data_IF_453990541629
#
_entry.id   IF_453990541629
#
_cell.length_a   1.000
_cell.length_b   1.000
_cell.length_c   1.000
_cell.angle_alpha   90.00
_cell.angle_beta   90.00
_cell.angle_gamma   90.00
#
_symmetry.space_group_name_H-M   'P 1'
#
loop_
_entity.id
_entity.type
_entity.pdbx_description
1 polymer ?
#
# COMPACT_ATOMS: atom_id res chain seq x y z
N UNK A 1 -14.43 -14.86 62.47
CA UNK A 1 -15.10 -14.77 60.85
C UNK A 1 -15.62 -14.00 59.89
N UNK A 2 -15.68 -12.70 60.47
CA UNK A 2 -15.72 -11.24 60.00
C UNK A 2 -14.66 -10.99 58.68
N UNK A 3 -13.31 -11.15 59.80
CA UNK A 3 -12.04 -10.96 58.91
C UNK A 3 -11.63 -11.81 57.63
N UNK A 4 -12.20 -13.13 57.75
CA UNK A 4 -12.44 -14.22 56.74
C UNK A 4 -13.19 -14.04 55.54
N UNK A 5 -14.56 -13.37 55.65
CA UNK A 5 -15.49 -12.82 54.89
C UNK A 5 -14.55 -11.36 54.20
N UNK A 6 -14.51 -10.45 54.51
CA UNK A 6 -13.60 -9.44 53.81
C UNK A 6 -12.31 -9.89 53.37
N UNK A 7 -11.57 -11.05 53.72
CA UNK A 7 -10.84 -11.25 52.85
C UNK A 7 -10.76 -11.86 51.92
N UNK A 8 -12.65 -13.22 51.64
CA UNK A 8 -13.00 -13.48 50.86
C UNK A 8 -13.44 -12.55 50.13
N UNK A 9 -14.00 -11.73 50.54
CA UNK A 9 -14.99 -10.02 49.21
C UNK A 9 -13.72 -9.91 48.46
N UNK A 10 -12.89 -8.84 49.38
CA UNK A 10 -11.44 -8.02 48.74
C UNK A 10 -10.91 -9.00 47.77
N UNK A 11 -10.60 -10.29 48.20
CA UNK A 11 -10.16 -11.18 46.61
C UNK A 11 -10.60 -11.77 45.49
N UNK A 12 -12.09 -11.54 45.57
CA UNK A 12 -13.01 -11.53 44.41
C UNK A 12 -13.30 -10.25 44.09
N UNK A 13 -13.33 -9.09 44.41
CA UNK A 13 -13.33 -7.46 44.10
C UNK A 13 -11.29 -7.59 43.25
N UNK A 14 -10.89 -7.84 43.53
CA UNK A 14 -9.53 -7.88 42.99
C UNK A 14 -9.23 -9.04 41.52
N UNK A 15 -9.49 -9.93 42.00
CA UNK A 15 -10.27 -10.85 40.58
C UNK A 15 -10.75 -10.14 39.57
N UNK A 16 -12.11 -9.31 39.85
CA UNK A 16 -12.70 -8.53 38.87
C UNK A 16 -12.04 -7.61 38.12
N UNK A 17 -11.58 -6.96 39.01
CA UNK A 17 -10.86 -5.53 38.69
C UNK A 17 -9.41 -5.75 37.50
N UNK A 18 -9.16 -7.32 37.85
CA UNK A 18 -7.71 -7.31 37.29
C UNK A 18 -8.47 -7.53 35.27
N UNK A 19 -9.70 -8.82 35.63
CA UNK A 19 -10.26 -9.09 34.37
C UNK A 19 -10.70 -8.00 33.91
N UNK A 20 -11.32 -6.60 34.65
CA UNK A 20 -11.81 -5.39 33.69
C UNK A 20 -10.46 -4.76 32.73
N UNK A 21 -9.44 -4.19 33.77
CA UNK A 21 -8.23 -3.94 32.93
C UNK A 21 -7.58 -4.96 32.03
N UNK A 22 -7.61 -6.70 31.69
CA UNK A 22 -7.68 -6.87 30.82
C UNK A 22 -8.37 -6.72 29.32
N UNK A 23 -9.36 -6.71 29.58
CA UNK A 23 -10.48 -7.18 28.61
C UNK A 23 -10.56 -4.89 28.41
N UNK A 24 -10.19 -4.06 29.15
CA UNK A 24 -9.67 -2.62 28.33
C UNK A 24 -8.70 -2.60 27.51
N UNK A 25 -7.42 -3.37 28.02
CA UNK A 25 -6.09 -3.69 27.43
C UNK A 25 -6.37 -4.48 26.04
N UNK A 26 -7.46 -5.17 25.64
CA UNK A 26 -7.25 -6.32 24.49
C UNK A 26 -8.61 -5.11 23.90
N UNK A 27 -9.41 -4.28 24.13
CA UNK A 27 -10.14 -3.64 23.40
C UNK A 27 -9.24 -2.69 23.30
N UNK A 28 -8.63 -1.67 23.77
CA UNK A 28 -7.69 -0.90 22.99
C UNK A 28 -6.39 -1.40 21.90
N UNK A 29 -6.27 -2.41 21.79
CA UNK A 29 -5.51 -3.48 21.26
C UNK A 29 -5.97 -3.77 19.69
N UNK A 30 -7.56 -4.45 20.04
CA UNK A 30 -8.26 -4.47 18.98
C UNK A 30 -8.87 -3.25 17.92
N UNK A 31 -9.11 -1.99 18.73
CA UNK A 31 -9.13 -1.01 18.33
C UNK A 31 -8.13 -0.50 17.30
N UNK A 32 -6.81 -0.33 17.95
CA UNK A 32 -5.21 0.47 17.28
C UNK A 32 -5.29 -0.86 15.75
N UNK A 33 -5.63 -2.60 15.93
CA UNK A 33 -5.32 -2.86 14.26
C UNK A 33 -6.72 -2.78 13.58
N UNK A 34 -7.74 -2.54 14.05
CA UNK A 34 -8.47 -1.42 13.00
C UNK A 34 -8.58 -0.43 12.83
N UNK A 35 -7.97 0.67 12.96
CA UNK A 35 -7.40 1.42 12.93
C UNK A 35 -5.94 1.33 11.92
N UNK A 36 -5.16 0.86 11.81
CA UNK A 36 -4.52 0.21 10.94
C UNK A 36 -4.85 -0.40 9.72
N UNK A 37 -5.76 -1.31 10.21
CA UNK A 37 -6.13 -2.20 8.73
C UNK A 37 -6.76 -1.17 7.88
N UNK A 38 -7.56 0.18 8.73
CA UNK A 38 -8.29 0.78 7.76
C UNK A 38 -7.40 1.65 6.97
N UNK A 39 -6.28 1.95 7.33
CA UNK A 39 -4.95 2.65 6.63
C UNK A 39 -4.32 2.43 5.52
N UNK A 40 -4.41 0.75 5.78
CA UNK A 40 -3.82 0.27 4.91
C UNK A 40 -4.08 -0.41 3.65
N UNK A 41 -5.90 -0.41 4.14
CA UNK A 41 -7.10 -0.54 2.86
C UNK A 41 -6.89 0.73 1.94
N UNK A 42 -7.12 1.78 2.77
CA UNK A 42 -7.01 2.95 1.83
C UNK A 42 -5.46 3.34 1.04
N UNK A 43 -4.53 2.65 1.69
CA UNK A 43 -2.83 2.82 1.05
C UNK A 43 -2.92 1.44 -0.23
N UNK A 44 -3.42 0.66 -0.20
CA UNK A 44 -3.61 -0.45 -1.03
C UNK A 44 -4.60 0.16 -2.19
N UNK A 45 -5.96 0.90 -1.98
CA UNK A 45 -6.66 1.34 -3.03
C UNK A 45 -5.75 2.60 -3.89
N UNK A 46 -5.21 3.55 -3.32
CA UNK A 46 -4.13 4.43 -3.46
C UNK A 46 -3.10 3.97 -4.42
N UNK A 47 -2.39 2.64 -3.82
CA UNK A 47 -1.34 2.30 -5.03
C UNK A 47 -1.79 1.88 -6.05
N UNK A 48 -3.38 0.85 -6.05
CA UNK A 48 -3.85 0.23 -7.06
C UNK A 48 -4.47 1.23 -7.97
N UNK A 49 -4.71 2.47 -7.79
CA UNK A 49 -5.25 3.68 -8.68
C UNK A 49 -4.00 4.10 -9.19
N UNK A 50 -3.04 4.16 -8.39
CA UNK A 50 -1.53 4.81 -8.97
C UNK A 50 -0.88 3.66 -9.94
N UNK A 51 -1.15 2.69 -9.96
CA UNK A 51 -0.44 1.86 -10.83
C UNK A 51 -1.46 1.43 -12.00
N UNK A 52 -2.74 1.75 -12.02
CA UNK A 52 -3.37 1.68 -13.20
C UNK A 52 -3.24 3.52 -14.30
N UNK A 53 -2.92 4.23 -13.38
CA UNK A 53 -2.84 5.47 -14.03
C UNK A 53 -1.50 5.55 -14.60
N UNK A 54 -0.13 4.22 -14.41
CA UNK A 54 0.94 4.48 -15.00
C UNK A 54 1.16 3.30 -15.98
N UNK A 55 0.08 2.22 -16.03
CA UNK A 55 -0.30 1.44 -17.82
C UNK A 55 -1.24 2.31 -18.35
N UNK A 56 -1.47 2.85 -18.06
CA UNK A 56 -2.44 4.47 -18.82
C UNK A 56 -1.10 5.25 -20.06
N UNK A 57 -0.68 5.33 -18.81
CA UNK A 57 0.67 6.57 -19.74
C UNK A 57 1.29 5.13 -20.27
N UNK A 58 1.98 4.41 -19.89
CA UNK A 58 3.11 3.50 -20.55
C UNK A 58 2.54 2.81 -21.62
N UNK A 59 0.97 3.17 -21.86
CA UNK A 59 0.21 2.65 -23.16
C UNK A 59 0.18 3.88 -24.03
N UNK A 60 0.10 5.11 -23.40
CA UNK A 60 0.09 6.27 -24.22
C UNK A 60 1.58 6.68 -24.98
N UNK A 61 2.53 6.65 -24.00
CA UNK A 61 4.00 6.62 -24.28
C UNK A 61 4.23 5.68 -25.64
N UNK A 62 3.86 4.56 -25.61
CA UNK A 62 4.18 3.62 -26.53
C UNK A 62 4.00 3.54 -28.05
N UNK A 63 1.98 3.96 -28.20
CA UNK A 63 1.84 4.72 -29.20
C UNK A 63 2.48 6.07 -29.75
N UNK A 64 2.86 6.73 -29.11
CA UNK A 64 3.47 8.02 -29.20
C UNK A 64 4.89 7.90 -29.82
N UNK A 65 5.58 6.67 -28.84
CA UNK A 65 6.84 6.08 -29.80
C UNK A 65 6.92 5.46 -30.71
N UNK A 66 6.25 4.92 -31.45
CA UNK A 66 5.46 4.13 -32.25
C UNK A 66 5.57 5.63 -33.57
N UNK A 67 4.85 6.38 -33.48
CA UNK A 67 4.13 7.54 -34.10
C UNK A 67 5.41 8.55 -34.32
N UNK A 68 6.24 8.45 -33.73
CA UNK A 68 7.69 9.04 -33.68
C UNK A 68 8.58 8.30 -34.81
N UNK A 69 8.62 6.94 -34.38
CA UNK A 69 9.56 6.48 -35.24
C UNK A 69 9.08 6.35 -36.67
N UNK A 70 7.94 5.91 -37.04
CA UNK A 70 7.03 6.38 -38.30
C UNK A 70 7.24 7.17 -39.24
N UNK A 71 7.50 8.54 -38.39
CA UNK A 71 7.76 10.15 -38.69
C UNK A 71 9.40 9.78 -39.14
N UNK A 72 10.62 9.62 -38.35
CA UNK A 72 11.81 9.46 -38.65
C UNK A 72 11.91 8.56 -39.84
N UNK A 73 10.95 7.13 -39.99
CA UNK A 73 11.57 6.20 -40.64
C UNK A 73 10.96 6.48 -42.30
N UNK A 74 9.81 7.55 -42.17
CA UNK A 74 9.20 8.21 -43.80
C UNK A 74 10.16 9.41 -43.88
N UNK A 75 10.66 9.83 -43.17
CA UNK A 75 11.29 11.33 -43.89
C UNK A 75 12.86 10.74 -44.10
N UNK A 76 12.85 10.85 -45.27
CA UNK A 76 14.04 11.23 -45.82
C UNK A 76 15.38 12.14 -45.47
N UNK A 77 15.34 12.68 -44.23
CA UNK A 77 15.62 13.61 -43.67
C UNK A 77 16.72 12.97 -42.91
N UNK A 78 16.12 12.04 -42.34
CA UNK A 78 17.20 11.29 -41.01
C UNK A 78 17.95 9.68 -41.90
N UNK A 79 17.47 9.65 -43.06
CA UNK A 79 18.44 8.50 -43.42
C UNK A 79 19.78 8.58 -44.31
N UNK A 80 20.38 10.35 -44.17
CA UNK A 80 21.83 10.71 -44.42
C UNK A 80 22.88 10.78 -43.43
N UNK A 81 23.42 9.67 -42.88
CA UNK A 81 24.79 9.35 -42.34
C UNK A 81 25.70 8.35 -43.04
N UNK A 82 24.95 7.07 -43.09
CA UNK A 82 25.38 6.05 -43.37
C UNK A 82 25.69 6.15 -44.98
N UNK A 83 26.68 7.29 -45.46
CA UNK A 83 27.11 6.92 -46.51
C UNK A 83 28.88 6.79 -46.49
N UNK A 84 29.09 5.47 -47.13
CA UNK A 84 30.58 4.97 -47.32
C UNK A 84 31.09 4.03 -45.88
N UNK A 85 30.57 2.93 -45.85
CA UNK A 85 32.32 2.49 -45.55
C UNK A 85 32.23 0.78 -46.71
N UNK A 86 31.64 1.27 -47.88
CA UNK A 86 31.70 -0.37 -48.40
C UNK A 86 32.54 0.15 -49.55
N UNK A 87 34.08 0.08 -49.61
CA UNK A 87 34.69 0.10 -50.99
C UNK A 87 35.96 -0.92 -51.04
N UNK A 88 36.31 -1.70 -51.44
CA UNK A 88 37.24 -2.78 -52.54
C UNK A 88 37.69 -3.60 -51.12
#
# INVERSE_FOLDING_TARGET
MEDMLQFLEIMCVSGDLENQVELEEKTRLINQVLELQNTLEDLSARVDAVKEENLKLKSENQVLGQYIENLMSASSVFQTTDSKSKRK
#
